data_IF_920696042885
#
_entry.id   IF_920696042885
#
_cell.length_a   1.000
_cell.length_b   1.000
_cell.length_c   1.000
_cell.angle_alpha   90.00
_cell.angle_beta   90.00
_cell.angle_gamma   90.00
#
_symmetry.space_group_name_H-M   'P 1'
#
loop_
_entity.id
_entity.type
_entity.pdbx_description
1 polymer ?
#
# COMPACT_ATOMS: atom_id res chain seq x y z
N UNK A 1 -43.91 27.69 5.85
CA UNK A 1 -43.87 26.04 4.52
C UNK A 1 -42.40 27.05 4.10
N UNK A 2 -42.64 27.76 3.21
CA UNK A 2 -41.94 28.57 1.83
C UNK A 2 -40.34 29.12 2.59
N UNK A 3 -40.50 28.93 3.65
CA UNK A 3 -39.20 30.17 4.72
C UNK A 3 -38.37 28.55 4.81
N UNK A 4 -39.14 27.70 5.15
CA UNK A 4 -38.51 25.87 5.24
C UNK A 4 -38.22 25.38 3.73
N UNK A 5 -39.09 25.39 2.99
CA UNK A 5 -38.61 25.45 1.38
C UNK A 5 -37.27 25.67 0.60
N UNK A 6 -36.99 27.03 0.93
CA UNK A 6 -36.09 28.17 0.93
C UNK A 6 -34.92 27.08 1.27
N UNK A 7 -34.43 27.37 3.31
CA UNK A 7 -33.64 26.72 3.58
C UNK A 7 -33.32 25.10 3.36
N UNK A 8 -34.45 24.49 2.64
CA UNK A 8 -33.79 23.44 2.00
C UNK A 8 -33.30 23.40 0.94
N UNK A 9 -33.85 24.46 0.30
CA UNK A 9 -32.90 24.38 -1.42
C UNK A 9 -31.46 24.81 -0.83
N UNK A 10 -31.27 26.35 -0.52
CA UNK A 10 -30.34 26.66 0.25
C UNK A 10 -29.33 25.37 0.58
N UNK A 11 -29.45 24.41 1.66
CA UNK A 11 -28.95 23.50 2.06
C UNK A 11 -28.53 22.35 0.24
N UNK A 12 -29.21 21.97 0.08
CA UNK A 12 -28.93 21.06 -1.36
C UNK A 12 -27.98 22.27 -2.38
N UNK A 13 -28.26 23.40 -2.53
CA UNK A 13 -27.40 24.21 -3.26
C UNK A 13 -25.90 24.42 -3.05
N UNK A 14 -25.61 24.58 -1.54
CA UNK A 14 -24.48 24.11 -0.63
C UNK A 14 -24.29 22.96 -0.68
N UNK A 15 -24.60 22.36 -0.75
CA UNK A 15 -24.00 20.49 -0.84
C UNK A 15 -23.59 20.37 -2.22
N UNK A 16 -24.45 20.72 -3.12
CA UNK A 16 -24.10 20.65 -4.51
C UNK A 16 -22.98 21.63 -4.86
N UNK A 17 -22.87 22.54 -4.42
CA UNK A 17 -21.30 23.65 -4.46
C UNK A 17 -20.41 22.69 -4.02
N UNK A 18 -20.45 22.44 -2.30
CA UNK A 18 -19.40 21.87 -2.01
C UNK A 18 -19.08 20.21 -2.97
N UNK A 19 -20.13 19.79 -3.37
CA UNK A 19 -19.43 18.58 -4.11
C UNK A 19 -18.92 18.95 -5.20
N UNK A 20 -19.12 19.94 -6.09
CA UNK A 20 -18.79 20.58 -7.37
C UNK A 20 -17.07 20.84 -6.94
N UNK A 21 -16.99 21.71 -5.62
CA UNK A 21 -15.75 21.95 -5.13
C UNK A 21 -14.97 20.71 -4.90
N UNK A 22 -15.74 19.87 -3.96
CA UNK A 22 -15.00 18.32 -3.97
C UNK A 22 -14.65 17.72 -4.87
N UNK A 23 -15.24 17.29 -6.30
CA UNK A 23 -14.94 17.21 -7.20
C UNK A 23 -14.02 18.06 -8.60
N UNK A 24 -13.72 18.99 -8.10
CA UNK A 24 -12.79 20.41 -9.07
C UNK A 24 -11.86 19.99 -7.81
N UNK A 25 -11.67 20.32 -6.74
CA UNK A 25 -10.05 19.83 -6.14
C UNK A 25 -9.64 18.65 -5.96
N UNK A 26 -10.26 17.49 -6.32
CA UNK A 26 -10.09 15.82 -6.90
C UNK A 26 -9.80 16.26 -8.08
N UNK A 27 -10.22 16.94 -9.08
CA UNK A 27 -9.83 16.80 -10.31
C UNK A 27 -8.21 18.10 -10.42
N UNK A 28 -8.60 18.73 -9.59
CA UNK A 28 -7.59 19.56 -9.65
C UNK A 28 -5.89 18.96 -9.13
N UNK A 29 -6.14 17.82 -7.82
CA UNK A 29 -4.77 17.23 -7.23
C UNK A 29 -4.60 15.95 -8.12
N UNK A 30 -6.26 15.17 -9.16
CA UNK A 30 -5.57 13.81 -9.59
C UNK A 30 -5.88 14.17 -11.12
N UNK A 31 -6.83 14.38 -11.53
CA UNK A 31 -7.93 14.79 -12.91
C UNK A 31 -6.63 14.83 -14.26
N UNK A 32 -6.34 16.60 -13.83
CA UNK A 32 -5.53 16.79 -15.47
C UNK A 32 -4.39 15.75 -16.11
N UNK A 33 -3.83 15.49 -15.44
CA UNK A 33 -2.52 14.90 -15.35
C UNK A 33 -2.40 13.21 -15.13
N UNK A 34 -2.77 12.14 -14.47
CA UNK A 34 -2.89 11.31 -13.91
C UNK A 34 -2.62 10.28 -15.05
N UNK A 35 -3.82 10.28 -16.22
CA UNK A 35 -3.65 9.21 -17.41
C UNK A 35 -3.31 9.78 -18.21
N UNK A 36 -2.59 10.66 -18.85
CA UNK A 36 -1.10 11.12 -19.52
C UNK A 36 -0.13 10.43 -19.39
N UNK A 37 0.21 9.62 -20.79
CA UNK A 37 1.43 8.81 -20.55
C UNK A 37 2.53 9.49 -20.73
N UNK A 38 3.59 9.25 -20.18
CA UNK A 38 5.14 9.76 -20.49
C UNK A 38 5.61 8.63 -20.49
N UNK A 39 6.67 9.75 -21.62
CA UNK A 39 7.43 8.26 -22.23
C UNK A 39 9.39 8.33 -21.34
N UNK A 40 9.40 7.38 -20.51
CA UNK A 40 10.35 7.28 -19.45
C UNK A 40 11.91 6.99 -19.74
N UNK A 41 12.35 7.11 -21.62
CA UNK A 41 13.06 7.47 -22.19
C UNK A 41 14.18 8.65 -21.89
N UNK A 42 12.76 10.11 -22.30
CA UNK A 42 12.67 11.20 -22.27
C UNK A 42 13.75 11.52 -20.48
N UNK A 43 12.91 11.14 -19.91
CA UNK A 43 13.05 11.13 -17.99
C UNK A 43 15.00 11.32 -17.74
N UNK A 44 15.20 11.77 -16.36
CA UNK A 44 16.56 11.42 -16.24
C UNK A 44 16.81 10.52 -15.55
N UNK A 45 17.58 9.85 -15.17
CA UNK A 45 18.20 8.55 -14.50
C UNK A 45 17.91 8.68 -12.81
N UNK A 46 17.84 9.81 -12.29
CA UNK A 46 17.42 10.15 -11.19
C UNK A 46 15.94 10.00 -11.16
N UNK A 47 15.04 10.51 -11.88
CA UNK A 47 13.44 10.62 -11.93
C UNK A 47 12.76 8.79 -12.15
N UNK A 48 13.68 8.28 -12.64
CA UNK A 48 13.34 7.10 -13.06
C UNK A 48 13.78 5.39 -12.17
N UNK A 49 14.34 6.72 -11.14
CA UNK A 49 15.44 5.71 -9.51
C UNK A 49 13.86 5.83 -8.59
N UNK A 50 13.80 7.30 -8.82
CA UNK A 50 12.23 7.66 -7.45
C UNK A 50 11.06 6.92 -8.08
N UNK A 51 10.77 7.10 -9.34
CA UNK A 51 9.67 6.08 -9.85
C UNK A 51 9.57 4.44 -9.08
N UNK A 52 10.79 4.08 -9.72
CA UNK A 52 11.18 2.80 -9.18
C UNK A 52 10.89 2.58 -7.47
N UNK A 53 11.51 3.18 -7.22
CA UNK A 53 11.06 3.52 -5.71
C UNK A 53 9.84 3.75 -4.97
N UNK A 54 9.19 4.41 -6.11
CA UNK A 54 7.49 4.42 -5.60
C UNK A 54 7.31 3.64 -5.23
N UNK A 55 7.54 2.63 -6.86
CA UNK A 55 7.38 1.03 -7.22
C UNK A 55 7.48 0.66 -5.94
N UNK A 56 8.11 0.92 -5.52
CA UNK A 56 9.11 -0.53 -4.06
C UNK A 56 9.79 -1.82 -5.06
N UNK A 57 10.34 -1.26 -6.52
CA UNK A 57 10.90 -2.42 -7.12
C UNK A 57 12.31 -2.27 -6.79
N UNK A 58 12.98 -3.29 -6.39
CA UNK A 58 14.75 -3.48 -6.10
C UNK A 58 15.30 -2.78 -7.45
N UNK A 59 16.02 -1.46 -7.38
CA UNK A 59 17.18 -1.64 -8.82
C UNK A 59 18.54 -2.26 -8.59
N UNK A 60 18.62 -2.18 -7.35
CA UNK A 60 20.35 -2.74 -6.85
C UNK A 60 21.00 -2.93 -8.01
N UNK A 61 21.86 -2.76 -8.33
CA UNK A 61 23.06 -3.21 -9.38
C UNK A 61 22.89 -2.62 -10.77
N UNK A 62 21.56 -1.98 -10.80
CA UNK A 62 21.42 -1.28 -12.08
C UNK A 62 22.12 -0.11 -12.95
N UNK A 63 23.51 -0.29 -12.75
CA UNK A 63 24.22 1.30 -13.35
C UNK A 63 23.58 1.58 -14.29
N UNK A 64 23.02 1.44 -15.62
CA UNK A 64 22.97 2.01 -16.68
C UNK A 64 21.81 2.33 -17.12
N UNK A 65 21.14 3.49 -17.39
CA UNK A 65 19.92 4.38 -17.59
C UNK A 65 18.89 3.24 -17.97
N UNK A 66 19.79 2.53 -19.34
CA UNK A 66 18.44 1.39 -19.57
C UNK A 66 18.24 0.72 -19.43
N UNK A 67 18.49 -0.23 -18.16
CA UNK A 67 18.42 -1.40 -18.22
C UNK A 67 17.05 -0.57 -16.84
N UNK A 68 17.21 0.35 -15.79
CA UNK A 68 16.24 1.25 -15.37
C UNK A 68 15.10 1.93 -15.83
N UNK A 69 15.32 1.93 -17.30
CA UNK A 69 14.09 2.27 -18.26
C UNK A 69 13.38 1.25 -18.22
N UNK A 70 14.25 0.09 -19.27
CA UNK A 70 13.33 -1.20 -19.11
C UNK A 70 12.71 -1.83 -18.06
N UNK A 71 13.34 -1.56 -16.65
CA UNK A 71 12.87 -2.22 -15.66
C UNK A 71 10.83 -0.87 -15.60
N UNK A 72 11.06 -0.05 -15.77
CA UNK A 72 10.20 0.96 -15.69
C UNK A 72 9.30 0.03 -16.63
N UNK A 73 9.23 0.24 -17.91
CA UNK A 73 8.93 -0.47 -18.47
C UNK A 73 7.92 -1.80 -18.59
N UNK A 74 8.42 -2.82 -18.09
CA UNK A 74 8.35 -4.00 -17.32
C UNK A 74 7.43 -3.81 -16.17
N UNK A 75 7.52 -2.50 -15.07
CA UNK A 75 6.49 -2.78 -14.20
C UNK A 75 5.30 -1.96 -14.64
N UNK A 76 5.32 -1.47 -15.98
CA UNK A 76 3.65 -0.86 -16.18
C UNK A 76 4.37 0.74 -17.14
N UNK A 77 3.15 1.28 -17.85
CA UNK A 77 2.94 2.23 -18.43
C UNK A 77 3.10 3.37 -17.41
N UNK A 78 4.36 4.60 -17.81
CA UNK A 78 4.21 5.23 -16.76
C UNK A 78 3.86 6.46 -17.16
N UNK A 79 2.68 6.88 -15.89
CA UNK A 79 1.46 8.31 -16.35
C UNK A 79 2.06 9.10 -15.59
N UNK A 80 1.96 10.46 -16.18
CA UNK A 80 2.22 11.79 -15.44
C UNK A 80 1.64 11.94 -13.93
N UNK A 81 0.47 11.59 -13.46
CA UNK A 81 0.20 11.59 -12.25
C UNK A 81 1.11 10.63 -11.21
N UNK A 82 1.94 9.55 -11.63
CA UNK A 82 2.82 9.11 -11.01
C UNK A 82 4.50 9.89 -11.27
N UNK A 83 4.52 10.17 -11.95
CA UNK A 83 5.67 10.98 -12.35
C UNK A 83 5.41 12.16 -10.82
N UNK A 84 4.29 13.05 -11.57
CA UNK A 84 3.97 14.18 -10.09
C UNK A 84 3.87 13.47 -8.55
N UNK A 85 3.24 12.45 -8.38
CA UNK A 85 3.03 12.09 -6.99
C UNK A 85 4.87 11.91 -6.31
N UNK A 86 5.08 10.98 -7.31
CA UNK A 86 7.39 10.98 -7.00
C UNK A 86 8.24 12.17 -6.71
N UNK A 87 7.44 12.67 -7.80
CA UNK A 87 8.75 14.50 -7.30
C UNK A 87 7.83 14.88 -6.06
N UNK A 88 6.44 14.98 -5.67
CA UNK A 88 6.01 15.56 -4.37
C UNK A 88 6.63 14.91 -3.27
N UNK A 89 6.23 13.26 -2.80
CA UNK A 89 6.95 12.86 -2.56
C UNK A 89 8.55 13.13 -2.12
N UNK A 90 9.24 12.84 -3.32
CA UNK A 90 11.23 13.50 -3.02
C UNK A 90 10.97 15.03 -2.11
N UNK A 91 10.31 15.92 -2.42
CA UNK A 91 10.47 17.16 -1.85
C UNK A 91 9.79 17.38 -0.22
N UNK A 92 8.45 16.35 -0.33
CA UNK A 92 8.33 15.67 1.46
C UNK A 92 9.12 15.48 2.11
N UNK A 93 10.00 14.36 1.53
CA UNK A 93 10.96 13.49 2.29
C UNK A 93 12.34 14.55 2.31
N UNK A 94 12.99 15.85 1.29
CA UNK A 94 13.83 16.52 1.78
C UNK A 94 13.52 17.54 3.13
N UNK A 95 11.65 18.24 3.26
CA UNK A 95 11.35 19.01 4.15
C UNK A 95 10.78 18.11 5.84
N UNK A 96 10.65 16.80 5.31
CA UNK A 96 10.31 16.00 6.96
C UNK A 96 11.56 15.57 7.63
N UNK A 97 11.96 16.45 8.70
CA UNK A 97 12.68 15.43 9.19
C UNK A 97 12.10 14.72 10.43
N UNK A 98 11.37 14.76 10.78
CA UNK A 98 10.22 13.72 11.66
C UNK A 98 10.35 12.63 10.97
N UNK A 99 10.12 11.77 10.69
CA UNK A 99 9.66 10.37 10.20
C UNK A 99 9.36 9.38 11.77
N UNK A 100 8.17 9.49 12.17
CA UNK A 100 7.68 9.12 13.59
C UNK A 100 7.80 8.04 14.03
N UNK A 101 9.19 7.63 14.05
CA UNK A 101 9.44 5.84 15.08
C UNK A 101 8.74 5.90 16.27
N UNK A 102 8.11 4.83 16.38
CA UNK A 102 7.59 4.60 17.67
C UNK A 102 8.58 4.21 18.58
N UNK A 103 8.52 4.54 19.88
CA UNK A 103 9.41 3.56 21.36
C UNK A 103 8.77 2.81 21.90
N UNK A 104 9.05 1.49 21.68
CA UNK A 104 8.81 0.74 22.72
C UNK A 104 9.13 1.09 24.30
N UNK A 105 8.05 1.16 25.48
CA UNK A 105 8.43 1.33 26.62
C UNK A 105 8.77 -0.27 27.29
N UNK A 106 8.63 -1.75 26.62
CA UNK A 106 8.61 -2.64 27.21
C UNK A 106 8.02 -3.77 26.68
N UNK A 107 7.91 -5.03 26.94
CA UNK A 107 7.38 -6.15 26.11
C UNK A 107 5.45 -6.39 25.83
N UNK A 108 5.27 -5.61 26.72
CA UNK A 108 3.46 -5.72 26.81
C UNK A 108 2.89 -4.44 25.66
N UNK A 109 3.78 -3.16 25.30
CA UNK A 109 3.62 -2.40 24.58
C UNK A 109 3.91 -3.10 22.95
N UNK A 110 5.03 -3.49 23.30
CA UNK A 110 5.57 -4.32 21.92
C UNK A 110 4.80 -5.18 21.38
N UNK A 111 4.32 -6.31 22.26
CA UNK A 111 2.84 -7.39 21.94
C UNK A 111 1.84 -6.85 21.69
N UNK A 112 1.22 -5.94 22.12
CA UNK A 112 -0.12 -4.98 22.22
C UNK A 112 -0.06 -4.15 20.28
N UNK A 113 1.03 -3.46 20.01
CA UNK A 113 1.12 -2.95 18.69
C UNK A 113 1.62 -3.88 17.84
N UNK A 114 2.15 -5.05 17.74
CA UNK A 114 3.34 -5.77 17.05
C UNK A 114 2.51 -7.26 16.85
N UNK A 115 2.36 -7.95 17.56
CA UNK A 115 1.91 -9.29 18.11
C UNK A 115 0.28 -9.25 17.95
N UNK A 116 0.17 -8.96 18.74
CA UNK A 116 -2.00 -8.62 18.76
C UNK A 116 -2.21 -8.04 17.42
N UNK A 117 -1.79 -6.85 17.36
CA UNK A 117 -2.21 -6.35 15.76
C UNK A 117 -1.94 -6.63 14.64
N UNK A 118 -3.07 -7.50 14.25
CA UNK A 118 -2.78 -8.23 12.82
C UNK A 118 -2.82 -7.35 11.45
N UNK A 119 -2.52 -6.14 11.44
CA UNK A 119 -3.48 -4.88 10.38
C UNK A 119 -2.17 -4.18 9.69
N UNK A 120 -0.72 -4.56 10.15
CA UNK A 120 0.35 -4.18 9.86
C UNK A 120 1.25 -5.04 9.22
N UNK A 121 3.03 -4.72 8.95
CA UNK A 121 3.75 -4.81 8.58
C UNK A 121 4.80 -3.74 9.44
N UNK A 122 5.96 -4.12 10.65
CA UNK A 122 6.63 -3.90 11.12
C UNK A 122 8.18 -3.56 11.10
N UNK A 123 9.13 -3.37 11.46
CA UNK A 123 10.04 -2.87 10.90
C UNK A 123 10.21 -2.46 12.69
N UNK A 124 11.03 -3.24 13.09
CA UNK A 124 11.52 -2.97 15.01
C UNK A 124 13.14 -2.93 14.82
N UNK A 125 13.68 -1.93 15.51
CA UNK A 125 15.05 -2.13 15.43
C UNK A 125 15.38 -2.13 17.07
N UNK A 126 16.12 -3.62 17.50
CA UNK A 126 16.30 -3.93 18.55
C UNK A 126 17.58 -3.54 19.24
N UNK A 127 17.91 -2.87 20.22
CA UNK A 127 18.69 -2.33 20.93
C UNK A 127 19.18 -3.45 21.92
N UNK A 128 20.32 -4.37 22.00
CA UNK A 128 20.88 -5.24 22.98
C UNK A 128 21.41 -4.23 23.85
N UNK A 129 21.33 -4.76 25.25
CA UNK A 129 21.79 -3.99 26.49
C UNK A 129 23.83 -3.67 25.90
N UNK A 130 23.97 -2.08 26.31
CA UNK A 130 25.01 -2.59 26.30
C UNK A 130 26.19 -2.37 24.90
N UNK A 131 25.32 -2.38 23.89
CA UNK A 131 25.21 -2.55 22.67
C UNK A 131 25.05 -1.13 21.42
N UNK A 132 25.47 -0.93 20.51
CA UNK A 132 25.03 -0.02 19.44
C UNK A 132 24.11 -0.67 19.07
N UNK A 133 23.43 0.26 18.22
CA UNK A 133 22.31 0.03 17.34
C UNK A 133 22.33 -0.63 16.56
N UNK A 134 21.99 -1.24 15.36
CA UNK A 134 22.38 -2.30 14.43
C UNK A 134 22.48 -0.75 12.90
N UNK A 135 21.51 0.01 12.54
CA UNK A 135 21.41 0.87 11.91
C UNK A 135 21.95 2.20 12.46
N UNK A 136 22.98 2.88 12.00
CA UNK A 136 22.95 4.96 13.03
C UNK A 136 22.11 5.41 12.43
N UNK A 137 21.58 6.49 13.67
CA UNK A 137 19.92 7.48 13.56
C UNK A 137 20.24 8.01 12.10
N UNK A 138 21.11 8.35 11.38
CA UNK A 138 21.02 8.76 10.03
C UNK A 138 20.32 7.98 9.15
N UNK A 139 21.02 6.61 8.90
CA UNK A 139 20.54 5.28 8.18
C UNK A 139 19.26 4.43 8.75
N UNK A 140 19.18 4.98 10.04
CA UNK A 140 17.46 4.51 10.57
C UNK A 140 16.75 5.32 10.03
N UNK A 141 16.87 6.69 10.34
CA UNK A 141 15.64 8.06 9.30
C UNK A 141 15.65 7.42 8.08
N UNK A 142 16.63 7.64 7.29
CA UNK A 142 16.25 6.90 6.15
C UNK A 142 15.91 5.47 5.65
N UNK A 143 15.78 4.69 6.48
CA UNK A 143 15.08 3.62 6.35
C UNK A 143 13.81 3.77 6.94
N UNK A 144 13.37 4.47 8.01
CA UNK A 144 11.78 5.15 8.60
C UNK A 144 11.02 5.62 7.12
N UNK A 145 11.91 6.57 6.48
CA UNK A 145 11.43 7.56 5.09
C UNK A 145 11.50 6.55 4.19
N UNK A 146 11.83 5.52 3.96
CA UNK A 146 11.24 4.51 2.91
C UNK A 146 10.83 3.73 2.98
N UNK A 147 10.48 3.17 3.87
CA UNK A 147 9.72 1.83 4.21
C UNK A 147 8.14 2.43 4.38
N UNK A 148 8.15 3.51 5.36
CA UNK A 148 6.75 4.33 5.63
C UNK A 148 6.15 4.86 4.18
N UNK A 149 6.64 4.82 3.38
CA UNK A 149 5.95 5.23 1.40
C UNK A 149 4.88 3.73 1.46
N UNK A 150 5.20 2.82 1.44
CA UNK A 150 4.64 1.30 1.24
C UNK A 150 3.62 1.32 3.08
N UNK A 151 3.29 2.21 3.77
CA UNK A 151 2.98 1.71 5.07
C UNK A 151 3.27 1.20 6.23
N UNK A 152 4.47 0.68 5.79
CA UNK A 152 5.50 -0.15 6.85
C UNK A 152 5.65 0.71 8.17
N UNK A 153 5.05 0.65 9.00
CA UNK A 153 5.58 0.60 10.25
C UNK A 153 6.97 0.48 11.21
N UNK A 154 7.20 1.55 11.68
CA UNK A 154 9.13 1.40 12.28
C UNK A 154 8.74 1.45 13.32
N UNK A 155 9.56 0.89 14.65
CA UNK A 155 9.56 0.90 15.96
C UNK A 155 11.18 0.40 16.35
N UNK A 156 11.53 1.48 17.67
CA UNK A 156 13.11 1.00 18.27
C UNK A 156 12.38 0.31 19.51
N UNK A 157 13.35 -0.88 19.90
CA UNK A 157 13.27 -1.05 20.97
C UNK A 157 14.32 -1.41 22.19
N UNK A 158 14.61 -0.96 23.17
CA UNK A 158 15.60 -0.80 23.75
C UNK A 158 15.83 -1.75 24.99
N UNK A 159 16.36 -2.97 25.13
CA UNK A 159 16.47 -3.96 25.94
C UNK A 159 17.35 -3.39 27.19
N UNK A 160 17.48 -1.85 27.79
CA UNK A 160 17.64 -1.61 28.64
C UNK A 160 16.47 -1.30 29.50
N UNK A 161 16.08 -1.30 29.20
CA UNK A 161 14.53 -1.17 29.52
C UNK A 161 14.11 -2.07 30.31
N UNK A 162 13.87 -3.05 29.74
CA UNK A 162 13.50 -4.58 29.75
C UNK A 162 14.61 -5.71 29.35
N UNK A 163 15.71 -5.98 29.59
CA UNK A 163 16.22 -6.89 29.53
C UNK A 163 15.67 -8.58 29.82
N UNK A 164 14.95 -8.75 30.51
CA UNK A 164 14.21 -10.28 30.99
C UNK A 164 13.63 -10.42 30.11
N UNK A 165 13.05 -9.73 29.44
CA UNK A 165 11.79 -10.18 27.61
C UNK A 165 12.84 -9.91 26.74
N UNK A 166 13.69 -9.30 26.24
CA UNK A 166 14.42 -9.37 25.13
C UNK A 166 15.58 -10.86 25.33
N UNK A 167 15.91 -11.25 26.64
CA UNK A 167 16.69 -13.31 26.57
C UNK A 167 15.62 -13.70 26.75
N UNK A 168 14.13 -13.61 27.02
CA UNK A 168 13.36 -14.74 26.62
C UNK A 168 12.83 -14.98 25.39
N UNK A 169 13.15 -13.47 24.33
CA UNK A 169 12.86 -13.84 23.28
C UNK A 169 14.31 -13.82 21.84
N UNK A 170 15.10 -13.96 23.03
CA UNK A 170 16.67 -14.41 22.19
C UNK A 170 17.07 -13.24 21.91
N UNK A 171 17.09 -11.92 22.02
CA UNK A 171 17.69 -10.97 21.38
C UNK A 171 18.87 -10.55 22.07
N UNK A 172 19.74 -11.19 22.11
CA UNK A 172 21.41 -11.49 23.13
C UNK A 172 21.79 -10.15 21.84
N UNK A 173 21.57 -9.86 21.00
CA UNK A 173 22.45 -8.83 20.41
C UNK A 173 21.47 -7.88 19.52
N UNK A 174 21.73 -6.83 19.37
CA UNK A 174 21.38 -5.42 18.63
C UNK A 174 20.88 -6.30 17.16
N UNK A 175 19.16 -6.11 17.09
CA UNK A 175 19.18 -6.64 15.31
C UNK A 175 17.71 -6.40 14.97
N UNK A 176 17.70 -6.30 13.69
CA UNK A 176 16.53 -6.00 13.09
C UNK A 176 15.29 -7.09 13.18
N UNK A 177 14.42 -6.97 13.68
CA UNK A 177 13.01 -7.35 13.30
C UNK A 177 12.00 -6.89 12.45
N UNK A 178 11.33 -8.21 11.33
CA UNK A 178 10.14 -7.72 11.12
C UNK A 178 9.42 -8.80 11.34
N UNK A 179 7.76 -7.73 11.39
CA UNK A 179 6.64 -8.37 11.56
C UNK A 179 6.04 -8.20 10.84
N UNK A 180 5.24 -9.32 10.64
CA UNK A 180 3.67 -9.19 9.19
C UNK A 180 3.21 -10.73 9.46
N UNK A 181 2.01 -10.14 9.14
CA UNK A 181 0.85 -11.17 8.88
C UNK A 181 1.46 -12.88 8.36
N UNK A 182 1.24 -14.33 9.00
CA UNK A 182 1.87 -15.17 8.28
C UNK A 182 1.15 -15.76 6.73
N UNK A 183 -0.72 -15.22 7.19
CA UNK A 183 -1.31 -16.00 6.26
C UNK A 183 -2.42 -14.58 5.82
N UNK A 184 -2.74 -14.98 4.66
CA UNK A 184 -4.06 -14.07 3.85
C UNK A 184 -5.08 -14.29 4.86
N UNK A 185 -5.67 -15.67 5.52
CA UNK A 185 -6.35 -15.53 6.71
C UNK A 185 -6.30 -14.72 7.99
N UNK A 186 -8.04 -13.93 7.97
CA UNK A 186 -7.93 -13.01 9.04
C UNK A 186 -7.63 -13.26 10.54
N UNK A 187 -7.22 -15.07 10.80
CA UNK A 187 -7.05 -15.56 11.91
C UNK A 187 -5.69 -15.97 12.32
N UNK A 188 -5.13 -15.45 11.25
CA UNK A 188 -3.60 -15.78 11.45
C UNK A 188 -2.64 -15.26 12.17
N UNK A 189 -1.31 -16.57 12.22
CA UNK A 189 -0.32 -15.55 13.59
C UNK A 189 0.65 -14.76 12.82
N UNK A 190 0.94 -13.84 13.61
CA UNK A 190 2.11 -13.01 13.04
C UNK A 190 3.43 -13.26 13.39
N UNK A 191 3.87 -13.24 12.24
CA UNK A 191 4.92 -13.96 11.95
C UNK A 191 6.45 -13.06 12.39
N UNK A 192 7.22 -13.35 13.23
CA UNK A 192 8.33 -12.48 13.59
C UNK A 192 9.75 -13.10 12.65
N UNK A 193 10.58 -12.16 12.15
CA UNK A 193 11.66 -12.58 11.38
C UNK A 193 13.13 -11.40 11.85
N UNK A 194 13.98 -12.42 12.29
CA UNK A 194 15.32 -11.34 12.71
C UNK A 194 15.89 -11.20 11.28
N UNK A 195 16.86 -10.38 11.43
CA UNK A 195 17.63 -10.21 9.83
C UNK A 195 18.82 -10.73 10.12
N UNK A 196 19.48 -11.80 9.62
CA UNK A 196 20.87 -12.42 10.07
C UNK A 196 21.79 -12.11 9.44
N UNK A 197 21.49 -11.35 8.50
CA UNK A 197 22.73 -10.84 6.87
C UNK A 197 23.91 -10.23 8.08
N UNK A 198 25.06 -10.24 7.39
CA UNK A 198 26.44 -9.29 8.07
C UNK A 198 26.35 -7.67 7.27
N UNK A 199 25.51 -7.71 5.88
CA UNK A 199 25.69 -6.42 5.67
C UNK A 199 24.54 -5.37 6.00
N UNK A 200 24.90 -4.90 6.39
CA UNK A 200 23.88 -3.88 7.23
C UNK A 200 24.18 -2.86 6.02
N UNK A 201 23.42 -2.71 5.08
CA UNK A 201 22.80 -1.88 3.91
C UNK A 201 21.41 -1.62 4.01
N UNK A 202 20.93 -0.48 3.79
CA UNK A 202 19.52 -0.26 3.55
C UNK A 202 18.94 -0.71 2.21
N UNK A 203 19.32 -0.90 1.24
CA UNK A 203 19.01 -1.34 -0.15
C UNK A 203 18.66 -3.18 0.51
N UNK A 204 19.57 -3.53 1.48
CA UNK A 204 19.79 -5.22 1.54
C UNK A 204 18.91 -5.85 2.23
N UNK A 205 18.59 -4.52 3.58
CA UNK A 205 17.75 -4.42 4.72
C UNK A 205 15.87 -4.51 3.41
N UNK A 206 15.89 -3.14 3.10
CA UNK A 206 14.44 -3.32 2.47
C UNK A 206 13.95 -4.44 1.44
N UNK A 207 15.61 -5.26 0.90
CA UNK A 207 15.26 -6.48 -0.54
C UNK A 207 14.98 -7.90 0.87
N UNK A 208 15.38 -7.73 1.79
CA UNK A 208 15.41 -8.88 2.85
C UNK A 208 13.59 -8.53 3.07
N UNK A 209 13.30 -8.11 3.59
CA UNK A 209 11.80 -7.52 3.94
C UNK A 209 10.92 -7.78 3.17
N UNK A 210 11.30 -7.27 2.21
CA UNK A 210 10.30 -7.22 0.76
C UNK A 210 9.70 -8.59 0.14
N UNK A 211 10.82 -9.11 0.43
CA UNK A 211 11.00 -10.72 -0.37
C UNK A 211 9.87 -11.50 0.91
N UNK A 212 9.70 -11.13 2.22
CA UNK A 212 9.48 -12.20 3.05
C UNK A 212 7.77 -11.57 2.74
N UNK A 213 7.75 -10.14 2.51
CA UNK A 213 6.13 -9.67 2.56
C UNK A 213 5.69 -10.42 1.02
N UNK A 214 6.52 -10.20 -0.19
CA UNK A 214 6.03 -11.16 -1.69
C UNK A 214 5.39 -12.71 -1.43
N UNK A 215 6.57 -13.05 -0.76
CA UNK A 215 5.96 -14.65 -0.23
C UNK A 215 4.90 -15.26 0.33
N UNK A 216 4.16 -13.93 0.81
CA UNK A 216 3.04 -14.37 1.75
C UNK A 216 1.85 -14.03 0.57
N UNK A 217 1.91 -13.50 -1.06
CA UNK A 217 1.33 -13.90 -2.06
C UNK A 217 0.98 -14.85 -2.65
N UNK A 218 0.26 -15.68 -3.28
CA UNK A 218 -0.39 -16.76 -4.02
C UNK A 218 0.93 -16.31 -5.50
N UNK A 219 1.72 -17.06 -5.79
CA UNK A 219 2.20 -16.69 -7.23
C UNK A 219 2.05 -18.01 -7.94
N UNK A 220 1.73 -17.53 -9.21
CA UNK A 220 1.21 -18.44 -10.18
C UNK A 220 1.80 -18.47 -11.09
N UNK A 221 2.59 -19.61 -11.90
CA UNK A 221 3.44 -20.01 -13.07
C UNK A 221 3.06 -20.42 -13.78
N UNK A 222 1.70 -21.22 -13.92
CA UNK A 222 1.47 -21.89 -14.98
C UNK A 222 -0.03 -21.68 -15.28
N UNK A 223 -0.03 -21.82 -16.62
CA UNK A 223 -1.42 -21.26 -16.81
C UNK A 223 -2.88 -22.06 -16.28
N UNK A 224 -2.52 -23.29 -16.32
CA UNK A 224 -3.84 -24.50 -15.52
C UNK A 224 -3.86 -23.96 -14.15
N UNK A 225 -2.90 -23.32 -13.38
CA UNK A 225 -3.78 -22.79 -12.03
C UNK A 225 -4.07 -21.63 -12.33
N UNK A 226 -3.68 -21.02 -12.99
CA UNK A 226 -4.15 -19.43 -13.28
C UNK A 226 -6.21 -19.95 -13.37
N UNK A 227 -6.20 -20.69 -14.42
CA UNK A 227 -7.74 -21.08 -14.71
C UNK A 227 -8.63 -22.03 -13.99
N UNK A 228 -7.83 -22.29 -12.83
CA UNK A 228 -8.40 -23.21 -11.59
C UNK A 228 -8.48 -22.10 -10.74
N UNK A 229 -7.98 -20.75 -10.66
CA UNK A 229 -8.12 -19.98 -9.69
C UNK A 229 -9.17 -18.63 -9.97
N UNK A 230 -8.84 -18.73 -11.62
CA UNK A 230 -9.87 -18.08 -12.24
C UNK A 230 -11.20 -18.46 -12.37
N UNK A 231 -11.76 -19.67 -12.56
CA UNK A 231 -12.63 -20.34 -12.41
C UNK A 231 -13.18 -20.89 -11.06
N UNK A 232 -12.16 -20.58 -10.29
CA UNK A 232 -13.09 -20.88 -8.95
C UNK A 232 -13.87 -19.96 -8.54
N UNK A 233 -15.05 -20.69 -7.88
CA UNK A 233 -16.49 -20.19 -7.63
C UNK A 233 -16.65 -18.39 -7.47
N UNK A 234 -17.07 -17.40 -8.07
CA UNK A 234 -17.18 -15.86 -7.84
C UNK A 234 -17.54 -15.60 -6.60
N UNK A 235 -18.84 -16.16 -6.17
CA UNK A 235 -19.51 -15.84 -4.43
C UNK A 235 -18.19 -16.00 -3.43
N UNK A 236 -17.13 -16.52 -3.51
CA UNK A 236 -15.80 -17.07 -2.56
C UNK A 236 -15.81 -15.52 -1.77
N UNK A 237 -14.48 -15.04 -2.79
CA UNK A 237 -13.67 -13.60 -2.13
C UNK A 237 -13.75 -12.90 -3.49
N UNK A 238 -13.20 -11.60 -3.33
CA UNK A 238 -13.41 -10.56 -4.62
C UNK A 238 -11.33 -11.04 -4.65
N UNK A 239 -11.02 -11.11 -5.64
CA UNK A 239 -9.57 -11.53 -6.30
C UNK A 239 -8.99 -10.28 -7.52
N UNK A 240 -7.45 -9.67 -6.34
CA UNK A 240 -6.90 -8.61 -7.32
C UNK A 240 -5.50 -9.38 -7.84
N UNK A 241 -5.86 -9.44 -9.17
CA UNK A 241 -4.46 -10.22 -9.67
C UNK A 241 -3.94 -9.44 -10.57
N UNK A 242 -2.36 -9.22 -10.32
CA UNK A 242 -1.44 -9.01 -10.79
C UNK A 242 -0.57 -9.45 -11.90
N UNK A 243 -1.00 -9.72 -13.13
CA UNK A 243 -0.07 -10.24 -14.32
C UNK A 243 0.77 -9.38 -14.75
N UNK A 244 2.27 -9.78 -14.65
CA UNK A 244 3.21 -8.86 -14.19
C UNK A 244 4.65 -9.05 -15.04
N UNK A 245 5.55 -9.24 -15.80
CA UNK A 245 7.05 -9.98 -16.08
C UNK A 245 7.88 -9.95 -15.25
N UNK A 246 7.68 -9.58 -14.12
CA UNK A 246 8.54 -9.44 -12.94
C UNK A 246 8.92 -10.70 -12.02
N UNK A 247 9.73 -10.58 -11.60
CA UNK A 247 10.70 -11.72 -10.72
C UNK A 247 9.83 -11.94 -9.48
N UNK A 248 9.06 -10.86 -8.76
CA UNK A 248 8.52 -10.28 -7.56
C UNK A 248 7.50 -9.41 -7.70
N UNK A 249 6.43 -9.68 -6.63
CA UNK A 249 5.28 -8.70 -7.08
C UNK A 249 6.10 -7.35 -6.22
N UNK A 250 5.44 -5.58 -6.67
CA UNK A 250 5.94 -4.73 -6.31
C UNK A 250 5.64 -4.81 -4.84
N UNK A 251 6.43 -3.98 -3.90
CA UNK A 251 6.29 -4.05 -2.84
C UNK A 251 4.87 -3.36 -2.39
N UNK A 252 4.12 -2.68 -3.03
CA UNK A 252 3.22 -1.15 -2.59
C UNK A 252 2.08 -2.53 -2.63
N UNK A 253 1.66 -3.44 -3.77
CA UNK A 253 0.58 -4.39 -4.28
C UNK A 253 0.92 -5.21 -2.79
N UNK A 254 2.26 -6.11 -2.32
CA UNK A 254 2.40 -6.77 -0.95
C UNK A 254 2.17 -6.44 -0.05
N UNK A 255 1.87 -4.57 0.27
CA UNK A 255 1.64 -4.11 1.30
C UNK A 255 0.50 -3.86 1.65
N UNK A 256 -0.44 -3.76 0.40
CA UNK A 256 -2.07 -4.11 0.37
C UNK A 256 -2.57 -4.90 0.38
N UNK A 257 -1.58 -6.45 0.32
CA UNK A 257 -1.71 -7.61 0.73
C UNK A 257 -2.41 -7.76 2.23
N UNK A 258 -1.15 -7.13 2.95
CA UNK A 258 -1.38 -6.92 4.42
C UNK A 258 -2.56 -6.15 4.65
N UNK A 259 -3.00 -5.04 4.17
CA UNK A 259 -3.95 -3.81 4.61
C UNK A 259 -5.38 -4.91 4.68
N UNK A 260 -5.17 -5.58 3.20
CA UNK A 260 -6.75 -5.93 2.82
C UNK A 260 -6.93 -7.38 3.12
N UNK A 261 -5.92 -7.20 4.41
CA UNK A 261 -6.54 -9.57 4.66
C UNK A 261 -7.97 -9.80 4.95
N UNK A 262 -7.88 -10.76 4.58
CA UNK A 262 -9.49 -11.27 4.60
C UNK A 262 -10.60 -10.81 3.99
N UNK A 263 -9.97 -9.48 3.42
CA UNK A 263 -11.20 -8.97 2.39
C UNK A 263 -10.56 -8.78 0.87
N UNK A 264 -10.04 -9.00 0.45
CA UNK A 264 -9.48 -8.87 -0.84
C UNK A 264 -8.09 -10.28 -0.87
N UNK A 265 -8.22 -11.11 -1.92
CA UNK A 265 -7.45 -11.98 -2.31
C UNK A 265 -6.05 -11.29 -3.34
N UNK A 266 -5.25 -11.27 -2.82
CA UNK A 266 -3.83 -10.81 -3.96
C UNK A 266 -3.22 -11.73 -4.88
N UNK A 267 -3.34 -12.13 -5.72
CA UNK A 267 -2.35 -12.75 -7.00
C UNK A 267 -1.87 -12.31 -7.57
N UNK A 268 -0.40 -12.58 -7.81
CA UNK A 268 0.70 -12.46 -8.46
C UNK A 268 1.05 -13.79 -9.49
N UNK A 269 0.56 -13.31 -10.65
CA UNK A 269 1.03 -14.22 -12.03
C UNK A 269 2.04 -13.81 -12.64
N UNK A 270 3.03 -14.99 -12.86
CA UNK A 270 4.26 -14.41 -13.39
C UNK A 270 4.18 -15.09 -14.91
N UNK A 271 4.03 -13.80 -15.88
CA UNK A 271 4.19 -14.00 -17.13
C UNK A 271 5.39 -14.65 -17.93
N UNK A 272 6.41 -14.06 -17.41
CA UNK A 272 7.89 -14.61 -18.02
C UNK A 272 7.85 -15.69 -19.31
N UNK A 273 7.65 -16.94 -18.30
CA UNK A 273 7.82 -17.89 -18.86
C UNK A 273 6.43 -18.75 -19.47
N UNK A 274 5.44 -17.89 -20.42
CA UNK A 274 4.20 -18.18 -20.51
C UNK A 274 4.03 -17.86 -21.99
N UNK A 275 4.45 -19.10 -22.95
CA UNK A 275 4.40 -18.80 -24.47
C UNK A 275 3.11 -18.51 -25.14
N UNK A 276 1.60 -18.96 -24.42
CA UNK A 276 0.44 -19.38 -24.18
C UNK A 276 -0.06 -17.70 -24.79
N UNK A 277 -0.22 -16.91 -25.24
CA UNK A 277 -0.84 -15.75 -25.40
C UNK A 277 -2.18 -15.67 -25.32
N UNK A 278 -2.81 -16.72 -25.98
CA UNK A 278 -4.25 -16.89 -25.93
C UNK A 278 -5.30 -17.31 -24.61
N UNK A 279 -4.62 -17.85 -23.98
CA UNK A 279 -5.00 -18.22 -22.53
C UNK A 279 -5.52 -16.37 -21.74
N UNK A 280 -4.24 -15.59 -21.89
CA UNK A 280 -4.35 -13.99 -21.52
C UNK A 280 -5.23 -13.05 -22.17
N UNK A 281 -5.45 -13.34 -23.80
CA UNK A 281 -6.33 -12.60 -24.03
C UNK A 281 -7.93 -13.22 -23.68
N UNK A 282 -8.15 -14.26 -23.32
CA UNK A 282 -9.15 -14.83 -23.17
C UNK A 282 -10.06 -14.38 -21.81
N UNK A 283 -8.96 -13.89 -21.11
CA UNK A 283 -9.08 -13.16 -19.80
C UNK A 283 -9.13 -11.67 -20.01
N UNK A 284 -8.72 -10.70 -20.76
CA UNK A 284 -8.92 -9.74 -21.67
C UNK A 284 -7.58 -9.23 -20.89
N UNK A 285 -6.19 -9.89 -20.75
CA UNK A 285 -5.33 -9.49 -20.68
C UNK A 285 -4.36 -8.85 -22.07
N UNK A 286 -4.02 -7.62 -22.31
CA UNK A 286 -3.64 -7.40 -23.66
C UNK A 286 -2.53 -6.83 -23.32
N UNK A 287 -2.49 -6.55 -22.23
CA UNK A 287 -0.73 -6.09 -22.02
C UNK A 287 -0.02 -6.31 -20.74
N UNK A 288 0.73 -6.30 -20.62
CA UNK A 288 1.30 -6.72 -19.43
C UNK A 288 2.25 -5.51 -18.96
N UNK A 289 2.34 -5.16 -17.66
CA UNK A 289 1.76 -5.57 -16.50
C UNK A 289 0.22 -5.44 -16.71
N UNK A 290 -0.96 -6.36 -15.99
CA UNK A 290 -2.12 -5.79 -15.99
C UNK A 290 -2.53 -5.77 -14.22
N UNK A 291 -3.29 -5.32 -13.87
CA UNK A 291 -3.98 -5.06 -12.40
C UNK A 291 -5.10 -5.32 -12.89
N UNK A 292 -5.87 -6.49 -12.45
CA UNK A 292 -7.40 -6.66 -12.83
C UNK A 292 -7.97 -7.27 -11.08
N UNK A 293 -8.81 -6.66 -10.81
CA UNK A 293 -10.20 -6.80 -9.91
C UNK A 293 -11.29 -7.70 -10.25
N UNK A 294 -11.44 -8.92 -9.71
CA UNK A 294 -12.28 -9.74 -9.91
C UNK A 294 -13.65 -9.82 -9.08
N UNK A 295 -14.49 -8.96 -8.74
CA UNK A 295 -15.54 -8.93 -8.16
C UNK A 295 -16.91 -10.13 -7.95
N UNK A 296 -17.47 -10.36 -7.48
CA UNK A 296 -18.38 -11.19 -8.02
C UNK A 296 -19.37 -10.38 -8.90
N UNK A 297 -19.83 -9.13 -8.72
CA UNK A 297 -20.82 -8.11 -9.83
C UNK A 297 -19.55 -8.21 -11.31
N UNK A 298 -18.26 -8.48 -11.21
CA UNK A 298 -17.55 -8.31 -12.62
C UNK A 298 -16.75 -8.23 -12.50
N UNK A 299 -15.88 -7.81 -13.56
CA UNK A 299 -13.94 -7.46 -13.93
C UNK A 299 -13.67 -6.16 -14.10
N UNK A 300 -12.96 -5.84 -13.48
CA UNK A 300 -12.56 -4.73 -13.69
C UNK A 300 -10.95 -4.48 -13.57
N UNK A 301 -10.49 -3.51 -14.82
CA UNK A 301 -9.17 -3.14 -15.44
C UNK A 301 -9.02 -2.28 -14.37
N UNK A 302 -7.45 -2.27 -13.49
CA UNK A 302 -7.37 -0.97 -12.85
C UNK A 302 -5.85 -0.23 -13.72
N UNK A 303 -6.07 1.46 -13.49
CA UNK A 303 -4.83 2.24 -14.75
C UNK A 303 -5.53 2.62 -15.72
N UNK A 304 -7.18 2.45 -15.70
CA UNK A 304 -7.74 2.99 -17.05
C UNK A 304 -8.53 3.97 -16.99
N UNK A 305 -9.11 4.31 -15.41
CA UNK A 305 -9.62 5.38 -15.27
C UNK A 305 -9.04 6.12 -14.59
N UNK A 306 -9.97 7.63 -14.80
CA UNK A 306 -8.89 9.04 -14.25
C UNK A 306 -8.47 8.78 -12.80
N UNK A 307 -7.53 8.72 -12.06
CA UNK A 307 -7.32 8.88 -11.02
C UNK A 307 -6.33 7.30 -10.66
N UNK A 308 -6.10 6.70 -11.58
CA UNK A 308 -5.92 5.55 -11.13
C UNK A 308 -4.50 5.25 -12.15
N UNK A 309 -2.96 4.99 -11.09
CA UNK A 309 -1.90 5.20 -11.34
C UNK A 309 -1.17 4.02 -10.34
N UNK A 310 -0.04 3.67 -10.68
CA UNK A 310 1.12 2.78 -9.92
C UNK A 310 1.41 3.54 -8.90
N UNK A 311 0.55 3.83 -7.47
CA UNK A 311 0.87 4.31 -6.24
C UNK A 311 0.65 3.47 -5.52
N UNK A 312 0.57 3.36 -3.86
CA UNK A 312 0.54 2.62 -2.31
C UNK A 312 -1.01 3.76 -3.03
N UNK A 313 -0.86 4.78 -2.80
CA UNK A 313 -2.22 5.89 -2.27
C UNK A 313 -3.15 5.45 -2.72
N UNK A 314 -2.69 5.78 -4.69
CA UNK A 314 -4.05 5.46 -5.13
C UNK A 314 -4.56 4.20 -5.09
N UNK A 315 -3.77 2.92 -5.49
CA UNK A 315 -4.65 2.09 -5.11
C UNK A 315 -5.51 1.32 -4.13
N UNK A 316 -4.43 1.92 -2.60
CA UNK A 316 -5.29 1.86 -1.36
C UNK A 316 -6.60 3.00 -1.54
N UNK A 317 -6.78 3.72 -2.09
CA UNK A 317 -8.08 4.59 -2.12
C UNK A 317 -8.87 3.60 -3.01
N UNK A 318 -8.62 3.50 -4.32
CA UNK A 318 -9.41 2.53 -5.10
C UNK A 318 -10.01 1.29 -4.64
N UNK A 319 -9.26 0.54 -3.83
CA UNK A 319 -9.73 -0.70 -3.32
C UNK A 319 -10.75 -0.45 -2.09
N UNK A 320 -10.33 0.63 -1.13
CA UNK A 320 -11.08 1.35 -0.04
C UNK A 320 -12.34 1.59 -0.95
N UNK A 321 -12.06 2.40 -1.85
CA UNK A 321 -13.77 2.69 -2.61
C UNK A 321 -15.02 1.36 -2.72
N UNK A 322 -14.24 0.04 -2.91
CA UNK A 322 -14.72 -1.03 -3.54
C UNK A 322 -15.20 -1.52 -2.08
N UNK A 323 -14.37 -1.73 -1.14
CA UNK A 323 -14.07 -2.27 -0.19
C UNK A 323 -13.91 -1.97 1.42
N UNK A 324 -14.57 -1.27 2.25
CA UNK A 324 -14.21 -0.46 2.83
C UNK A 324 -14.00 -1.14 3.87
N UNK A 325 -13.15 -0.34 5.19
CA UNK A 325 -13.46 -1.03 6.43
C UNK A 325 -14.38 -0.50 7.35
N UNK A 326 -14.61 -1.38 8.19
CA UNK A 326 -15.74 -1.15 9.15
C UNK A 326 -15.89 0.23 9.69
N UNK A 327 -14.76 0.61 10.22
CA UNK A 327 -14.24 1.58 10.29
C UNK A 327 -14.79 3.54 9.58
N UNK A 328 -14.11 3.07 8.38
CA UNK A 328 -14.90 3.87 7.04
C UNK A 328 -16.49 3.83 6.98
N UNK A 329 -17.06 2.78 7.16
CA UNK A 329 -18.87 2.78 7.24
C UNK A 329 -19.35 3.12 8.61
N UNK A 330 -18.48 3.18 9.47
CA UNK A 330 -18.80 3.76 10.82
C UNK A 330 -18.91 5.60 10.91
N UNK A 331 -17.54 6.16 10.30
CA UNK A 331 -17.42 7.50 9.91
C UNK A 331 -18.70 7.87 8.98
N UNK A 332 -18.63 7.20 8.15
CA UNK A 332 -19.73 7.65 6.87
C UNK A 332 -21.20 7.28 7.59
N UNK A 333 -21.59 6.61 8.43
CA UNK A 333 -22.70 6.46 9.08
C UNK A 333 -22.76 7.63 10.23
N UNK A 334 -22.10 8.12 11.26
CA UNK A 334 -21.80 9.09 11.39
C UNK A 334 -21.64 10.63 11.62
N UNK A 335 -21.18 11.10 9.61
CA UNK A 335 -21.70 12.11 9.28
C UNK A 335 -22.78 11.86 8.49
N UNK A 336 -23.20 10.81 8.49
CA UNK A 336 -25.01 11.08 8.04
C UNK A 336 -25.86 11.15 8.85
N UNK A 337 -25.74 10.11 10.10
CA UNK A 337 -26.63 10.99 10.57
C UNK A 337 -26.62 12.27 11.63
N UNK A 338 -25.26 13.13 11.47
CA UNK A 338 -25.04 14.34 11.86
C UNK A 338 -25.97 15.17 11.28
N UNK A 339 -25.45 14.77 9.85
CA UNK A 339 -26.16 15.41 8.38
C UNK A 339 -28.07 15.17 8.68
N UNK A 340 -28.24 14.38 8.83
CA UNK A 340 -29.81 14.59 9.19
C UNK A 340 -30.48 14.48 10.52
N UNK A 341 -29.28 14.59 11.44
CA UNK A 341 -29.88 15.71 12.54
C UNK A 341 -29.74 16.94 12.55
N UNK A 342 -28.80 17.46 11.82
CA UNK A 342 -29.18 19.17 11.24
C UNK A 342 -30.61 19.37 10.57
N UNK A 343 -30.32 18.13 9.49
CA UNK A 343 -32.04 18.33 8.60
C UNK A 343 -33.01 18.38 9.37
N UNK A 344 -33.15 17.50 10.65
CA UNK A 344 -34.26 17.40 11.24
C UNK A 344 -34.35 18.59 12.09
N UNK A 345 -33.21 19.18 12.95
CA UNK A 345 -33.54 21.00 13.40
C UNK A 345 -33.96 21.95 12.57
N UNK A 346 -33.75 21.69 11.26
CA UNK A 346 -34.12 22.73 10.23
C UNK A 346 -35.91 22.30 10.18
N UNK A 347 -36.12 20.84 10.12
CA UNK A 347 -37.36 20.84 9.70
C UNK A 347 -38.58 20.70 10.78
N UNK A 348 -37.82 19.85 12.01
CA UNK A 348 -39.28 19.66 13.15
C UNK A 348 -38.74 21.02 14.18
N UNK A 349 -38.76 22.02 14.19
CA UNK A 349 -39.36 23.31 14.52
C UNK A 349 -40.91 23.54 13.91
N UNK A 350 -41.97 22.84 13.85
CA UNK A 350 -42.90 22.91 13.90
C UNK A 350 -43.96 21.71 14.69
N UNK A 351 -43.77 21.95 16.08
CA UNK A 351 -44.47 21.42 17.02
C UNK A 351 -44.71 21.99 17.98
N UNK A 352 -44.47 23.14 18.20
CA UNK A 352 -45.52 24.13 19.69
C UNK A 352 -46.05 24.86 19.29
#
# INVERSE_FOLDING_TARGET
>A
MWLKLFFLLLYFMVLFLLARIFEAVVWYETGMFATQLVDPVSLSYKKLKTILECRGLGYSGLAEKKEVSNLVEQSGELTHGELYSAIKKEKEQTEAEDSSTTVFSGEIHFYELVEDTKDGIWLVQVIAQNQEAPLSQSNWGKMVQKVSQFGIRTGTFNCSSDNSSCIKRGWKHSTLIMSAPQTSASKGKVMLKEYTDQYVEIEQIFRWMTSHVAHRIKTLRRSEQLMEEWHSDPAQSIKMFLFAHLAQPPVFFSSLSVKFTGRIEFIFVDVRQWDNRSSLSDIGVTQSPAYILKMPEGIYRYGNSTGEFLSLAAMDTFLRSVQPEVNDLFVLSLVLINLLSWMDLFITQAGL
#
